data_IF_318949525391
#
_entry.id   IF_318949525391
#
_cell.length_a   1.000
_cell.length_b   1.000
_cell.length_c   1.000
_cell.angle_alpha   90.00
_cell.angle_beta   90.00
_cell.angle_gamma   90.00
#
_symmetry.space_group_name_H-M   'P 1'
#
loop_
_entity.id
_entity.type
_entity.pdbx_description
1 polymer ?
#
# COMPACT_ATOMS: atom_id res chain seq x y z
N UNK A 1 14.12 -30.62 -33.94
CA UNK A 1 13.31 -30.10 -33.02
C UNK A 1 14.15 -28.88 -31.99
N UNK A 2 14.89 -28.05 -32.68
CA UNK A 2 15.42 -26.98 -31.96
C UNK A 2 14.84 -25.73 -32.06
N UNK A 3 13.74 -25.49 -32.52
CA UNK A 3 13.00 -24.01 -32.51
C UNK A 3 11.83 -23.45 -31.53
N UNK A 4 11.61 -24.11 -30.57
CA UNK A 4 9.96 -24.02 -29.64
C UNK A 4 10.77 -22.93 -28.29
N UNK A 5 12.33 -23.23 -27.87
CA UNK A 5 12.51 -22.83 -26.45
C UNK A 5 12.98 -21.65 -26.71
N UNK A 6 13.41 -20.69 -27.79
CA UNK A 6 13.79 -19.67 -27.86
C UNK A 6 12.56 -18.76 -27.59
N UNK A 7 11.24 -18.66 -27.95
CA UNK A 7 10.32 -17.74 -27.84
C UNK A 7 9.15 -18.06 -26.56
N UNK A 8 9.82 -19.00 -25.73
CA UNK A 8 8.60 -19.13 -24.27
C UNK A 8 9.96 -18.10 -23.77
N UNK A 9 11.54 -18.33 -23.70
CA UNK A 9 12.50 -17.39 -22.79
C UNK A 9 12.35 -15.59 -22.59
N UNK A 10 12.03 -15.17 -24.03
CA UNK A 10 11.79 -14.10 -24.57
C UNK A 10 10.23 -13.24 -23.83
N UNK A 11 9.52 -14.39 -23.86
CA UNK A 11 8.00 -13.68 -22.92
C UNK A 11 8.21 -14.04 -21.69
N UNK A 12 9.42 -14.67 -20.95
CA UNK A 12 9.47 -14.55 -19.79
C UNK A 12 10.23 -13.28 -18.95
N UNK A 13 10.88 -13.38 -19.81
CA UNK A 13 12.40 -11.19 -19.70
C UNK A 13 11.32 -10.37 -19.84
N UNK A 14 10.42 -10.17 -20.34
CA UNK A 14 9.45 -9.57 -20.50
C UNK A 14 8.42 -8.71 -19.01
N UNK A 15 7.98 -9.94 -18.79
CA UNK A 15 7.17 -9.93 -17.20
C UNK A 15 8.29 -9.53 -16.10
N UNK A 16 9.46 -9.38 -16.16
CA UNK A 16 10.06 -9.35 -15.07
C UNK A 16 10.43 -7.89 -14.78
N UNK A 17 10.46 -7.31 -16.28
CA UNK A 17 11.17 -5.99 -15.73
C UNK A 17 9.72 -4.63 -16.46
N UNK A 18 9.38 -3.65 -15.68
CA UNK A 18 8.33 -2.66 -16.26
C UNK A 18 8.98 -1.41 -16.75
N UNK A 19 10.28 -1.23 -15.99
CA UNK A 19 10.90 0.13 -15.73
C UNK A 19 11.90 0.28 -16.56
N UNK A 20 11.96 -0.17 -18.25
CA UNK A 20 13.07 -0.24 -19.24
C UNK A 20 12.59 0.90 -20.39
N UNK A 21 13.25 2.15 -20.68
CA UNK A 21 12.77 2.52 -22.20
C UNK A 21 12.83 2.00 -22.89
N UNK A 22 12.54 1.64 -24.40
CA UNK A 22 12.58 0.97 -25.43
C UNK A 22 13.79 1.27 -25.99
N UNK A 23 14.80 0.42 -25.72
CA UNK A 23 16.00 0.25 -26.16
C UNK A 23 16.13 -0.61 -27.05
N UNK A 24 16.49 -0.28 -28.34
CA UNK A 24 16.83 -1.49 -29.70
C UNK A 24 17.55 -2.30 -29.38
N UNK A 25 17.33 -3.60 -29.17
CA UNK A 25 17.99 -4.52 -29.56
C UNK A 25 18.73 -5.35 -30.33
N UNK A 26 19.79 -5.23 -30.83
CA UNK A 26 19.82 -5.90 -32.76
C UNK A 26 20.35 -7.68 -32.06
N UNK A 27 19.28 -8.16 -32.56
CA UNK A 27 19.36 -9.70 -32.57
C UNK A 27 20.37 -10.13 -34.16
N UNK A 28 21.48 -10.61 -34.20
CA UNK A 28 22.02 -10.99 -35.78
C UNK A 28 21.77 -11.82 -35.92
N UNK A 29 20.83 -12.26 -37.00
CA UNK A 29 20.69 -13.45 -37.70
C UNK A 29 19.04 -13.38 -38.56
N UNK A 30 18.43 -12.64 -38.82
CA UNK A 30 17.55 -12.37 -39.67
C UNK A 30 17.19 -11.53 -40.59
N UNK A 31 17.05 -11.64 -42.02
CA UNK A 31 16.92 -10.56 -42.87
C UNK A 31 15.77 -9.51 -42.72
N UNK A 32 15.51 -8.65 -43.34
CA UNK A 32 14.88 -7.02 -43.65
C UNK A 32 13.94 -6.74 -42.32
N UNK A 33 14.06 -5.67 -42.28
CA UNK A 33 13.03 -5.23 -41.47
C UNK A 33 11.48 -5.25 -41.62
N UNK A 34 10.94 -5.69 -41.07
CA UNK A 34 8.89 -5.44 -41.22
C UNK A 34 8.72 -4.32 -40.21
N UNK A 35 8.46 -3.37 -40.63
CA UNK A 35 7.94 -1.88 -40.00
C UNK A 35 7.25 -2.38 -39.13
N UNK A 36 7.89 -2.54 -37.74
CA UNK A 36 6.87 -2.55 -36.48
C UNK A 36 5.84 -1.09 -36.55
N UNK A 37 4.64 -1.25 -36.99
CA UNK A 37 3.90 0.22 -36.94
C UNK A 37 3.99 0.50 -34.68
N UNK A 38 3.70 1.50 -34.22
CA UNK A 38 4.47 1.80 -33.15
C UNK A 38 3.09 1.40 -32.24
N UNK A 39 3.55 0.81 -31.18
CA UNK A 39 2.24 -0.05 -30.11
C UNK A 39 1.54 0.85 -29.58
N UNK A 40 1.50 2.12 -29.68
CA UNK A 40 0.20 3.22 -29.18
C UNK A 40 -1.36 2.71 -29.53
N UNK A 41 -1.64 1.94 -30.80
CA UNK A 41 -3.15 1.94 -31.06
C UNK A 41 -3.16 0.60 -30.33
N UNK A 42 -2.75 -0.11 -29.97
CA UNK A 42 -3.29 -1.48 -28.80
C UNK A 42 -3.69 -1.25 -27.18
N UNK A 43 -2.97 0.00 -27.10
CA UNK A 43 -3.26 0.28 -25.24
C UNK A 43 -4.80 1.33 -25.69
N UNK A 44 -4.58 1.96 -26.24
CA UNK A 44 -6.38 2.82 -26.95
C UNK A 44 -7.05 1.90 -26.93
N UNK A 45 -7.32 1.26 -27.81
CA UNK A 45 -8.16 -0.42 -27.54
C UNK A 45 -8.99 -0.93 -26.86
N UNK A 46 -8.23 -1.25 -25.50
CA UNK A 46 -8.26 -1.52 -24.17
C UNK A 46 -8.98 -0.56 -23.45
N UNK A 47 -8.69 0.97 -23.23
CA UNK A 47 -9.65 1.54 -22.43
C UNK A 47 -11.01 2.23 -23.40
N UNK A 48 -11.71 1.17 -22.86
CA UNK A 48 -12.77 1.35 -23.35
C UNK A 48 -13.73 2.55 -23.32
N UNK A 49 -13.76 3.03 -24.45
CA UNK A 49 -14.19 4.57 -25.01
C UNK A 49 -15.73 3.91 -24.70
N UNK A 50 -16.07 2.82 -25.40
CA UNK A 50 -17.40 2.54 -25.43
C UNK A 50 -18.15 2.20 -24.26
N UNK A 51 -17.35 1.61 -22.56
CA UNK A 51 -17.74 1.46 -21.48
C UNK A 51 -18.08 2.94 -20.62
N UNK A 52 -17.41 3.94 -21.20
CA UNK A 52 -17.47 4.76 -20.38
C UNK A 52 -18.73 6.14 -21.07
N UNK A 53 -18.26 5.82 -22.63
CA UNK A 53 -19.54 6.52 -23.21
C UNK A 53 -21.03 5.76 -22.85
N UNK A 54 -21.03 4.64 -22.98
CA UNK A 54 -23.07 4.30 -22.74
C UNK A 54 -23.14 4.51 -21.20
N UNK A 55 -22.14 4.14 -20.05
CA UNK A 55 -22.65 4.48 -18.98
C UNK A 55 -22.65 6.19 -19.12
N UNK A 56 -22.45 6.98 -19.69
CA UNK A 56 -22.50 8.47 -19.99
C UNK A 56 -23.64 8.94 -20.63
N UNK A 57 -23.99 8.10 -21.88
CA UNK A 57 -25.38 8.18 -22.38
C UNK A 57 -26.76 7.54 -21.32
N UNK A 58 -26.21 6.33 -21.45
CA UNK A 58 -27.64 6.00 -20.40
C UNK A 58 -27.83 7.10 -18.79
N UNK A 59 -26.80 7.73 -18.46
CA UNK A 59 -26.52 9.06 -17.19
C UNK A 59 -28.27 10.19 -18.08
N UNK A 60 -27.72 10.52 -19.46
CA UNK A 60 -28.51 11.87 -19.93
C UNK A 60 -29.43 11.34 -20.82
N UNK A 61 -29.75 10.37 -21.07
CA UNK A 61 -31.03 9.93 -21.70
C UNK A 61 -32.28 10.20 -20.64
N UNK A 62 -32.66 11.59 -20.07
CA UNK A 62 -33.80 11.77 -19.46
C UNK A 62 -34.78 11.41 -20.10
N UNK A 63 -35.54 10.31 -19.78
CA UNK A 63 -36.73 9.35 -20.41
C UNK A 63 -37.63 11.06 -20.91
N UNK A 64 -37.75 10.78 -22.32
CA UNK A 64 -39.00 11.66 -22.65
C UNK A 64 -40.15 11.99 -21.83
N UNK A 65 -40.35 10.76 -21.82
CA UNK A 65 -41.85 10.07 -21.00
C UNK A 65 -42.09 10.56 -19.96
N UNK A 66 -40.81 10.51 -18.83
CA UNK A 66 -40.92 11.08 -17.76
C UNK A 66 -40.78 12.30 -17.36
N UNK A 67 -40.43 12.80 -18.57
CA UNK A 67 -40.01 14.31 -18.20
C UNK A 67 -41.11 14.63 -18.65
N UNK A 68 -42.31 14.49 -19.77
CA UNK A 68 -43.53 14.98 -20.20
C UNK A 68 -44.67 14.66 -18.85
N UNK A 69 -44.32 13.47 -17.86
CA UNK A 69 -44.97 13.10 -16.70
C UNK A 69 -45.04 13.99 -15.49
N UNK A 70 -43.73 14.30 -15.95
CA UNK A 70 -42.79 15.31 -14.63
C UNK A 70 -43.93 16.91 -15.13
N UNK A 71 -43.90 17.23 -16.18
CA UNK A 71 -44.54 18.56 -16.24
C UNK A 71 -45.56 18.26 -16.08
N UNK A 72 -46.31 17.61 -16.82
CA UNK A 72 -47.81 17.29 -16.24
C UNK A 72 -48.56 17.14 -15.01
N UNK A 73 -47.59 16.18 -14.24
CA UNK A 73 -47.52 16.73 -12.99
C UNK A 73 -47.58 18.13 -12.29
N UNK A 74 -46.25 18.71 -12.51
CA UNK A 74 -46.49 20.20 -12.09
C UNK A 74 -47.11 20.74 -12.92
N UNK A 75 -48.00 21.01 -14.39
CA UNK A 75 -48.84 21.56 -14.69
C UNK A 75 -50.34 21.24 -13.86
N UNK A 76 -50.60 20.09 -13.75
CA UNK A 76 -51.78 19.74 -12.80
C UNK A 76 -51.60 20.26 -11.65
N UNK A 77 -50.63 20.15 -10.78
CA UNK A 77 -50.47 20.97 -9.54
C UNK A 77 -50.84 22.49 -9.46
N UNK A 78 -50.23 23.19 -9.98
CA UNK A 78 -50.70 24.11 -10.34
C UNK A 78 -52.56 24.86 -10.98
N UNK A 79 -52.80 24.01 -11.67
CA UNK A 79 -54.52 24.20 -11.82
C UNK A 79 -54.76 23.75 -10.45
N UNK A 80 -54.65 22.81 -9.77
CA UNK A 80 -55.39 22.47 -8.79
C UNK A 80 -55.10 22.90 -7.54
N UNK A 81 -54.34 24.29 -7.18
CA UNK A 81 -53.91 24.74 -6.11
C UNK A 81 -54.97 25.68 -5.26
N UNK A 82 -55.53 24.61 -4.14
CA UNK A 82 -56.68 25.04 -3.53
C UNK A 82 -55.76 25.48 -2.48
N UNK A 83 -56.12 26.51 -1.81
CA UNK A 83 -55.66 26.77 -0.34
C UNK A 83 -55.32 25.75 0.69
N UNK A 84 -56.12 24.91 0.70
CA UNK A 84 -55.78 23.24 1.86
C UNK A 84 -54.33 22.99 0.94
N UNK A 85 -54.07 22.75 0.17
CA UNK A 85 -52.45 22.05 -0.43
C UNK A 85 -51.89 23.02 -0.10
N UNK A 86 -51.50 24.39 -0.55
CA UNK A 86 -50.59 25.45 0.08
C UNK A 86 -50.53 25.02 1.55
N UNK A 87 -51.37 25.37 2.20
CA UNK A 87 -51.57 24.85 3.52
C UNK A 87 -50.50 23.66 3.99
N UNK A 88 -50.96 22.50 3.77
CA UNK A 88 -50.76 21.40 3.97
C UNK A 88 -48.64 21.27 3.42
N UNK A 89 -48.60 21.70 2.22
CA UNK A 89 -47.05 22.12 2.03
C UNK A 89 -46.20 23.19 2.91
N UNK A 90 -46.64 24.00 3.36
CA UNK A 90 -46.81 24.95 4.16
C UNK A 90 -45.95 24.14 5.55
N UNK A 91 -47.60 23.62 5.88
CA UNK A 91 -47.17 22.96 7.01
C UNK A 91 -45.90 21.63 7.57
N UNK A 92 -45.88 20.91 6.35
CA UNK A 92 -45.23 19.95 5.73
C UNK A 92 -43.36 20.38 5.51
N UNK A 93 -43.35 21.57 4.89
CA UNK A 93 -42.05 22.34 5.01
C UNK A 93 -41.72 23.10 6.40
N UNK A 94 -42.52 23.28 7.35
CA UNK A 94 -42.30 23.69 8.70
C UNK A 94 -42.16 22.43 9.52
N UNK A 95 -42.61 21.55 9.37
CA UNK A 95 -42.26 20.32 10.02
C UNK A 95 -40.66 19.71 9.84
N UNK A 96 -40.32 20.19 8.47
CA UNK A 96 -38.67 19.31 8.12
C UNK A 96 -37.94 19.82 8.70
N UNK A 97 -38.39 21.74 8.38
CA UNK A 97 -37.89 22.94 9.66
C UNK A 97 -37.26 22.49 10.71
N UNK A 98 -38.61 22.16 11.38
CA UNK A 98 -38.30 21.78 13.02
C UNK A 98 -37.06 20.57 13.41
N UNK A 99 -37.55 19.24 12.43
CA UNK A 99 -36.92 18.44 12.75
C UNK A 99 -35.31 18.80 11.94
N UNK A 100 -35.38 19.36 11.06
CA UNK A 100 -33.45 20.19 10.44
C UNK A 100 -33.18 20.44 11.76
N UNK A 101 -33.52 21.67 12.54
CA UNK A 101 -33.18 22.25 14.10
C UNK A 101 -32.93 21.38 14.98
N UNK A 102 -33.72 20.31 15.43
CA UNK A 102 -33.83 19.43 16.30
C UNK A 102 -32.07 18.50 16.05
N UNK A 103 -32.19 18.12 14.80
CA UNK A 103 -31.39 17.02 14.51
C UNK A 103 -29.69 18.18 14.75
N UNK A 104 -29.57 19.48 14.19
CA UNK A 104 -28.41 20.26 14.46
C UNK A 104 -28.04 20.68 15.53
N UNK A 105 -29.31 21.06 16.63
CA UNK A 105 -29.17 21.00 17.62
C UNK A 105 -28.64 20.22 18.47
N UNK A 106 -29.25 18.69 18.31
CA UNK A 106 -28.32 17.41 19.01
C UNK A 106 -27.10 17.15 18.41
N UNK A 107 -26.35 17.62 17.19
CA UNK A 107 -25.71 17.06 16.52
C UNK A 107 -24.50 17.95 17.40
N UNK A 108 -24.73 19.87 17.28
CA UNK A 108 -23.88 20.44 18.25
C UNK A 108 -23.62 20.07 19.51
N UNK A 109 -24.63 19.55 20.53
CA UNK A 109 -24.57 19.25 21.69
C UNK A 109 -23.81 17.91 21.57
N UNK A 110 -23.40 16.98 20.64
CA UNK A 110 -22.89 16.34 20.68
C UNK A 110 -21.11 16.59 20.70
N UNK A 111 -21.33 17.71 19.88
CA UNK A 111 -19.78 18.13 19.40
C UNK A 111 -19.09 18.67 20.84
N UNK A 112 -19.89 19.54 21.23
CA UNK A 112 -19.51 20.10 22.65
C UNK A 112 -18.95 19.20 23.83
N UNK A 113 -19.64 17.97 23.63
CA UNK A 113 -19.12 16.83 25.07
C UNK A 113 -17.78 16.10 24.32
N UNK A 114 -17.91 16.29 22.56
CA UNK A 114 -16.28 15.47 22.31
C UNK A 114 -14.95 16.47 21.96
N UNK A 115 -15.07 17.88 22.32
CA UNK A 115 -14.11 18.48 22.31
C UNK A 115 -13.24 18.88 21.01
N UNK A 116 -14.63 18.41 19.89
CA UNK A 116 -13.54 18.33 18.00
C UNK A 116 -12.75 19.92 18.32
N UNK A 117 -12.30 19.71 16.92
CA UNK A 117 -11.73 21.14 16.27
C UNK A 117 -12.70 21.69 15.64
N UNK A 118 -13.29 23.44 15.44
CA UNK A 118 -13.84 24.40 15.26
C UNK A 118 -14.03 23.63 13.86
N UNK A 119 -12.89 23.47 13.18
CA UNK A 119 -13.35 23.46 11.66
C UNK A 119 -13.85 22.16 11.16
N UNK A 120 -14.03 21.00 11.78
CA UNK A 120 -14.47 19.48 11.45
C UNK A 120 -15.75 19.51 12.17
N UNK A 121 -15.84 20.28 12.70
CA UNK A 121 -17.31 20.85 13.31
C UNK A 121 -18.19 21.45 12.32
N UNK A 122 -17.42 22.67 11.77
CA UNK A 122 -18.09 23.62 11.01
C UNK A 122 -18.40 22.68 9.81
N UNK A 123 -17.70 21.99 9.58
CA UNK A 123 -17.67 20.80 8.09
C UNK A 123 -18.76 20.12 7.73
N UNK A 124 -18.77 18.92 9.13
CA UNK A 124 -20.15 18.39 9.34
C UNK A 124 -21.13 18.71 9.34
N UNK A 125 -21.47 19.83 10.12
CA UNK A 125 -22.53 20.70 10.58
C UNK A 125 -23.34 21.28 9.23
N UNK A 126 -21.90 21.87 7.81
CA UNK A 126 -22.55 22.02 7.02
C UNK A 126 -22.95 21.02 5.70
N UNK A 127 -22.34 20.20 5.78
CA UNK A 127 -22.23 18.45 5.04
C UNK A 127 -23.98 17.82 6.09
N UNK A 128 -24.04 18.20 6.96
CA UNK A 128 -25.44 17.74 7.63
C UNK A 128 -26.42 17.98 6.91
N UNK A 129 -26.41 19.53 6.94
CA UNK A 129 -27.45 20.88 6.80
C UNK A 129 -27.86 20.76 4.87
N UNK A 130 -26.49 20.30 4.44
CA UNK A 130 -27.07 20.26 2.94
C UNK A 130 -27.99 18.75 2.26
N UNK A 131 -27.71 17.74 3.06
CA UNK A 131 -27.88 16.05 3.33
C UNK A 131 -29.53 16.50 3.40
N UNK A 132 -29.71 16.86 4.95
CA UNK A 132 -31.14 17.50 5.41
C UNK A 132 -32.07 18.75 4.16
N UNK A 133 -31.76 19.23 3.70
CA UNK A 133 -32.03 20.36 2.91
C UNK A 133 -32.78 19.15 1.33
N UNK A 134 -31.86 18.52 1.15
CA UNK A 134 -32.63 17.10 0.13
C UNK A 134 -33.16 16.42 0.33
N UNK A 135 -32.96 15.95 1.71
CA UNK A 135 -34.21 15.23 1.87
C UNK A 135 -35.76 16.55 1.86
N UNK A 136 -35.49 17.58 2.66
CA UNK A 136 -36.79 18.44 2.70
C UNK A 136 -37.22 18.75 1.13
N UNK A 137 -36.33 18.68 0.10
CA UNK A 137 -36.53 18.90 -1.02
C UNK A 137 -37.51 17.64 -2.26
N UNK A 138 -36.60 16.45 -1.52
CA UNK A 138 -37.38 15.82 -2.02
C UNK A 138 -38.59 15.02 -1.53
N UNK A 139 -39.10 15.45 -0.60
CA UNK A 139 -40.23 15.18 0.08
C UNK A 139 -41.52 16.51 -0.31
N UNK A 140 -41.01 17.52 -0.11
CA UNK A 140 -42.02 18.23 -0.91
C UNK A 140 -42.20 18.19 -2.45
N UNK A 141 -41.25 17.58 -3.11
CA UNK A 141 -41.59 17.42 -4.76
C UNK A 141 -42.08 15.98 -4.59
N UNK A 142 -42.19 15.21 -3.86
CA UNK A 142 -42.96 14.06 -3.84
C UNK A 142 -44.19 14.19 -3.72
N UNK A 143 -44.60 15.31 -2.59
CA UNK A 143 -45.38 16.16 -2.49
C UNK A 143 -46.40 16.36 -3.60
N UNK A 144 -45.87 17.17 -4.21
CA UNK A 144 -46.50 17.92 -5.37
C UNK A 144 -46.70 17.11 -6.56
N UNK A 145 -46.60 15.77 -6.43
CA UNK A 145 -46.77 14.75 -7.41
C UNK A 145 -45.95 14.34 -8.49
N UNK A 146 -44.18 15.11 -7.95
CA UNK A 146 -42.92 14.58 -8.81
C UNK A 146 -42.55 12.89 -8.89
N UNK A 147 -42.50 12.34 -9.67
CA UNK A 147 -41.94 10.76 -9.48
C UNK A 147 -40.87 10.23 -9.27
N UNK A 148 -41.04 9.51 -7.65
CA UNK A 148 -40.31 9.59 -6.92
C UNK A 148 -38.87 8.36 -7.54
N UNK A 149 -39.48 7.78 -8.25
CA UNK A 149 -38.26 7.19 -9.32
C UNK A 149 -37.03 8.13 -9.85
N UNK A 150 -37.42 9.01 -10.60
CA UNK A 150 -36.69 10.04 -10.76
C UNK A 150 -35.97 10.47 -9.93
N UNK A 151 -36.47 11.08 -8.95
CA UNK A 151 -36.16 11.51 -7.68
C UNK A 151 -34.81 10.99 -6.94
N UNK A 152 -35.01 9.63 -6.66
CA UNK A 152 -34.51 8.45 -6.31
C UNK A 152 -33.41 7.97 -7.07
N UNK A 153 -33.48 8.08 -8.34
CA UNK A 153 -32.47 7.87 -9.46
C UNK A 153 -31.08 9.10 -9.62
N UNK A 154 -31.69 10.26 -9.24
CA UNK A 154 -30.83 11.32 -9.28
C UNK A 154 -29.90 11.17 -8.13
N UNK A 155 -30.34 11.29 -6.74
CA UNK A 155 -29.81 11.08 -5.62
C UNK A 155 -28.94 9.91 -5.44
N UNK A 156 -29.09 9.19 -6.10
CA UNK A 156 -28.44 7.77 -6.28
C UNK A 156 -27.47 7.95 -7.36
N UNK A 157 -27.16 8.52 -8.10
CA UNK A 157 -25.93 8.96 -9.10
C UNK A 157 -25.31 9.86 -8.34
N UNK A 158 -26.02 11.32 -7.47
CA UNK A 158 -25.17 12.06 -6.94
C UNK A 158 -24.56 11.19 -5.82
N UNK A 159 -24.99 10.43 -5.15
CA UNK A 159 -24.37 9.56 -4.05
C UNK A 159 -23.62 8.89 -4.02
N UNK A 160 -23.72 7.89 -5.21
CA UNK A 160 -22.03 7.51 -6.03
C UNK A 160 -20.99 8.03 -6.06
N UNK A 161 -21.42 9.51 -7.03
CA UNK A 161 -20.08 10.34 -7.20
C UNK A 161 -19.28 10.98 -5.88
N UNK A 162 -20.39 11.35 -4.67
CA UNK A 162 -19.78 11.44 -3.58
C UNK A 162 -19.00 10.32 -2.71
N UNK A 163 -19.64 9.22 -2.80
CA UNK A 163 -18.51 7.57 -2.27
C UNK A 163 -17.42 7.61 -3.06
N UNK A 164 -17.72 7.62 -4.31
CA UNK A 164 -16.46 7.70 -5.28
C UNK A 164 -15.33 9.04 -4.46
N UNK A 165 -15.83 10.07 -4.32
CA UNK A 165 -14.81 11.15 -4.00
C UNK A 165 -14.26 11.04 -2.79
N UNK A 166 -15.02 10.16 -1.68
CA UNK A 166 -14.32 10.25 -0.13
C UNK A 166 -14.16 8.43 0.01
N UNK A 167 -14.15 7.53 -0.94
CA UNK A 167 -13.75 6.22 -0.87
C UNK A 167 -12.03 5.77 -0.06
N UNK A 168 -11.06 6.89 -0.36
CA UNK A 168 -9.71 6.72 0.01
C UNK A 168 -9.58 7.41 1.37
N UNK A 169 -10.50 8.61 1.99
CA UNK A 169 -11.04 8.68 3.22
C UNK A 169 -11.72 7.62 4.14
N UNK A 170 -12.91 7.42 3.53
CA UNK A 170 -13.40 6.20 4.21
C UNK A 170 -12.08 4.91 4.64
N UNK A 171 -11.50 4.67 3.82
CA UNK A 171 -10.57 3.36 3.54
C UNK A 171 -9.02 3.51 4.56
N UNK A 172 -9.06 4.83 4.70
CA UNK A 172 -8.14 5.16 5.93
C UNK A 172 -8.97 4.98 7.35
N UNK A 173 -9.94 5.40 7.32
CA UNK A 173 -10.65 5.44 8.58
C UNK A 173 -11.24 3.66 9.05
N UNK A 174 -11.36 3.11 8.18
CA UNK A 174 -11.67 1.47 8.24
C UNK A 174 -10.08 1.18 8.88
N UNK A 175 -9.19 1.31 8.07
CA UNK A 175 -8.05 0.69 8.10
C UNK A 175 -7.38 1.45 9.47
N UNK A 176 -7.80 1.92 9.87
CA UNK A 176 -7.41 2.95 11.22
C UNK A 176 -8.16 2.35 12.35
N UNK A 177 -9.33 1.44 12.61
CA UNK A 177 -10.33 0.82 13.28
C UNK A 177 -9.53 -0.73 12.95
N UNK A 178 -9.21 -0.98 11.94
CA UNK A 178 -8.95 -2.35 12.02
C UNK A 178 -7.63 -2.33 12.61
N UNK A 179 -6.49 -1.55 12.92
CA UNK A 179 -5.07 -1.46 13.26
C UNK A 179 -5.59 -1.38 15.04
N UNK A 180 -6.57 -0.40 15.18
CA UNK A 180 -7.02 -0.50 16.70
C UNK A 180 -7.31 -1.57 17.55
N UNK A 181 -8.15 -2.31 16.77
CA UNK A 181 -8.51 -3.16 17.30
C UNK A 181 -8.22 -4.46 17.17
N UNK A 182 -7.33 -4.79 16.22
CA UNK A 182 -6.70 -6.34 15.88
C UNK A 182 -5.33 -5.77 16.63
N UNK A 183 -4.85 -4.71 16.89
CA UNK A 183 -3.67 -4.49 17.49
C UNK A 183 -2.09 -5.03 16.55
N UNK A 184 -1.74 -4.79 15.57
CA UNK A 184 -0.79 -5.29 15.20
C UNK A 184 0.86 -5.56 15.31
N UNK A 185 0.82 -4.27 15.99
CA UNK A 185 1.73 -3.38 16.76
C UNK A 185 1.26 -2.30 17.44
N UNK A 186 2.14 -1.64 18.56
CA UNK A 186 1.82 -0.93 19.57
C UNK A 186 2.84 0.60 19.27
N UNK A 187 2.13 1.62 20.07
CA UNK A 187 3.07 2.80 20.39
C UNK A 187 4.60 2.35 20.85
N UNK A 188 5.76 2.39 20.39
CA UNK A 188 6.51 1.91 20.90
C UNK A 188 7.34 1.09 19.60
N UNK A 189 6.87 -0.36 19.49
CA UNK A 189 7.31 -1.32 18.35
C UNK A 189 7.95 -0.19 17.28
N UNK A 190 9.08 -1.22 16.86
CA UNK A 190 9.38 -0.96 15.33
C UNK A 190 8.95 -2.00 14.35
N UNK A 191 8.69 -1.06 13.13
CA UNK A 191 7.85 -1.93 12.33
C UNK A 191 8.43 -1.40 10.98
N UNK A 192 8.00 -2.43 10.30
CA UNK A 192 8.02 -2.19 8.56
C UNK A 192 6.62 -2.33 8.42
N UNK A 193 6.21 -0.93 7.97
CA UNK A 193 4.19 -1.26 6.95
C UNK A 193 3.97 0.36 6.41
N UNK A 194 3.44 -0.11 4.95
CA UNK A 194 3.35 0.43 4.20
C UNK A 194 4.58 1.00 3.59
N UNK A 195 5.57 0.22 3.56
CA UNK A 195 6.35 0.57 2.77
C UNK A 195 7.74 1.40 3.02
N UNK A 196 7.67 1.67 4.72
CA UNK A 196 8.44 2.57 5.33
C UNK A 196 8.76 1.31 6.50
N UNK A 197 10.01 1.84 6.98
CA UNK A 197 10.73 1.33 9.06
C UNK A 197 10.53 2.33 9.55
N UNK A 198 9.82 2.01 10.90
CA UNK A 198 10.41 3.11 11.86
C UNK A 198 9.91 2.74 12.86
N UNK A 199 10.06 3.14 14.60
CA UNK A 199 9.32 3.33 15.49
C UNK A 199 7.63 3.95 15.35
N UNK A 200 6.90 3.40 16.00
CA UNK A 200 4.94 4.14 16.31
C UNK A 200 5.20 4.76 17.11
N UNK A 201 5.64 5.96 16.41
CA UNK A 201 4.88 6.76 17.60
C UNK A 201 3.53 7.07 18.45
N UNK A 202 2.64 7.31 17.55
CA UNK A 202 1.05 7.43 17.16
C UNK A 202 0.43 6.67 16.32
N UNK A 203 -0.68 5.87 16.48
CA UNK A 203 -2.11 5.31 15.60
C UNK A 203 -2.96 6.32 15.72
N UNK A 204 -2.94 6.67 14.89
CA UNK A 204 -4.31 8.11 14.52
C UNK A 204 -5.21 7.25 13.71
N UNK A 205 -6.42 8.14 13.94
CA UNK A 205 -8.01 7.48 13.49
C UNK A 205 -7.54 7.26 11.53
N UNK A 206 -6.69 7.97 10.70
CA UNK A 206 -6.62 8.10 9.41
C UNK A 206 -5.39 7.73 9.12
N UNK A 207 -4.35 8.59 10.20
CA UNK A 207 -2.62 8.32 9.97
C UNK A 207 -2.58 7.52 11.38
N UNK A 208 -1.50 6.37 10.89
CA UNK A 208 -0.25 6.36 11.85
C UNK A 208 1.49 7.11 11.34
N UNK A 209 1.90 7.34 12.55
CA UNK A 209 2.96 8.40 12.44
C UNK A 209 4.11 7.14 13.23
N UNK A 210 5.41 7.18 12.33
CA UNK A 210 6.45 6.34 12.42
C UNK A 210 7.52 7.38 12.94
N UNK A 211 8.58 7.01 13.66
CA UNK A 211 9.67 7.58 13.07
C UNK A 211 11.10 6.84 12.76
N UNK A 212 11.25 7.08 11.98
CA UNK A 212 12.85 6.58 11.44
C UNK A 212 13.64 6.37 12.33
N UNK A 213 15.00 6.01 11.83
CA UNK A 213 16.48 5.84 12.92
C UNK A 213 17.25 6.98 12.71
N UNK A 214 16.88 7.68 12.19
CA UNK A 214 17.24 9.39 12.02
C UNK A 214 16.26 10.17 12.68
N UNK A 215 15.18 10.30 13.34
CA UNK A 215 14.46 10.96 13.93
C UNK A 215 13.24 11.47 12.71
N UNK A 216 13.45 11.18 11.69
CA UNK A 216 12.02 11.89 10.81
C UNK A 216 11.02 11.23 11.36
N UNK A 217 9.93 11.94 11.07
CA UNK A 217 8.59 11.56 11.90
C UNK A 217 7.65 11.18 10.42
N UNK A 218 7.63 10.34 9.83
CA UNK A 218 6.40 10.18 8.58
C UNK A 218 4.67 9.54 9.07
N UNK A 219 4.15 10.19 8.16
CA UNK A 219 2.55 9.85 8.49
C UNK A 219 2.51 9.13 7.04
N UNK A 220 1.54 8.06 7.61
CA UNK A 220 1.34 6.41 6.90
C UNK A 220 -0.44 6.96 6.52
N UNK A 221 -0.47 6.50 5.70
CA UNK A 221 -2.25 6.01 5.46
C UNK A 221 -2.60 5.04 6.47
N UNK A 222 -3.66 4.61 7.05
CA UNK A 222 -4.16 3.32 7.94
C UNK A 222 -4.84 2.33 7.41
N UNK A 223 -4.98 3.47 5.29
CA UNK A 223 -5.81 2.25 4.34
C UNK A 223 -4.51 1.34 3.95
N UNK A 224 -3.51 2.02 3.66
CA UNK A 224 -2.41 1.62 2.97
C UNK A 224 -1.81 0.65 3.81
N UNK A 225 -1.54 1.34 5.28
CA UNK A 225 -0.80 -0.20 6.66
C UNK A 225 -1.64 -1.17 6.53
N UNK A 226 -3.21 -1.23 7.09
CA UNK A 226 -4.08 -2.57 6.74
C UNK A 226 -4.35 -2.90 5.33
N UNK A 227 -3.97 -2.65 4.31
CA UNK A 227 -4.08 -3.44 3.11
C UNK A 227 -2.81 -4.18 3.32
N UNK A 228 -1.63 -3.88 3.63
CA UNK A 228 -0.51 -4.57 2.92
C UNK A 228 0.23 -5.59 4.41
N UNK A 229 1.45 -5.87 3.79
CA UNK A 229 2.07 -6.94 5.03
C UNK A 229 2.74 -5.97 5.88
N UNK A 230 2.63 -6.44 7.41
CA UNK A 230 3.05 -5.57 8.31
C UNK A 230 4.60 -6.65 9.07
N UNK A 231 5.81 -6.13 9.63
CA UNK A 231 6.39 -6.86 9.80
C UNK A 231 6.63 -6.14 11.35
N UNK A 232 6.48 -6.96 12.41
CA UNK A 232 6.63 -6.12 13.45
C UNK A 232 8.08 -7.01 14.28
N UNK A 233 8.98 -5.69 14.23
CA UNK A 233 10.66 -6.75 14.94
C UNK A 233 10.13 -6.52 16.17
N UNK A 234 9.75 -5.92 17.37
CA UNK A 234 9.64 -5.88 18.60
C UNK A 234 8.36 -6.51 19.68
N UNK A 235 7.62 -6.96 18.52
CA UNK A 235 6.94 -7.61 19.46
C UNK A 235 7.21 -9.32 20.60
N UNK A 236 8.03 -9.71 19.49
CA UNK A 236 8.79 -11.04 19.67
C UNK A 236 10.26 -10.80 20.64
N UNK A 237 9.91 -11.21 22.07
CA UNK A 237 11.18 -10.79 23.09
C UNK A 237 12.51 -10.99 22.55
N UNK A 238 12.40 -12.01 21.63
CA UNK A 238 13.76 -13.11 20.64
C UNK A 238 14.01 -13.05 19.55
N UNK A 239 15.19 -12.12 19.19
CA UNK A 239 15.42 -12.32 17.50
C UNK A 239 16.57 -12.93 17.50
N UNK A 240 16.62 -13.75 16.06
CA UNK A 240 17.71 -14.60 15.26
C UNK A 240 18.59 -13.50 14.19
N UNK A 241 19.93 -13.52 15.23
CA UNK A 241 20.92 -12.61 13.88
C UNK A 241 21.50 -13.70 13.21
N UNK A 242 20.88 -13.02 11.68
CA UNK A 242 21.81 -14.01 10.54
C UNK A 242 23.06 -12.87 10.19
N UNK A 243 24.03 -13.84 10.03
CA UNK A 243 25.57 -13.68 9.49
C UNK A 243 25.99 -14.99 8.17
N UNK A 244 26.91 -13.94 7.61
CA UNK A 244 27.71 -14.77 6.86
C UNK A 244 29.00 -14.32 6.94
N UNK A 245 30.38 -14.90 6.86
CA UNK A 245 31.41 -15.30 7.19
C UNK A 245 32.44 -15.40 5.86
N UNK A 246 32.79 -15.58 5.13
CA UNK A 246 33.81 -15.74 4.25
C UNK A 246 35.55 -16.24 4.47
N UNK A 247 35.53 -17.45 4.46
CA UNK A 247 37.20 -18.33 4.45
C UNK A 247 37.76 -18.53 3.31
N UNK A 248 38.87 -18.48 3.43
CA UNK A 248 39.62 -19.34 2.06
C UNK A 248 39.28 -20.71 1.79
N UNK A 249 39.16 -21.37 0.73
CA UNK A 249 39.61 -22.83 0.46
C UNK A 249 40.86 -23.45 0.85
N UNK A 250 41.84 -22.82 1.63
CA UNK A 250 43.01 -23.20 2.18
C UNK A 250 42.76 -23.45 3.79
N UNK A 251 42.00 -22.97 4.23
CA UNK A 251 41.30 -23.61 5.46
C UNK A 251 40.47 -24.37 6.00
N UNK A 252 40.90 -25.14 6.67
CA UNK A 252 39.83 -26.48 7.05
C UNK A 252 38.33 -25.80 7.95
N UNK A 253 37.58 -26.00 6.95
CA UNK A 253 36.65 -26.23 7.32
C UNK A 253 35.85 -26.53 9.15
N UNK A 254 36.73 -27.16 9.59
CA UNK A 254 36.52 -27.71 11.10
C UNK A 254 37.06 -26.08 11.58
N UNK A 255 38.48 -25.59 11.44
CA UNK A 255 38.80 -24.85 12.46
C UNK A 255 37.93 -23.56 11.84
N UNK A 256 37.95 -23.44 11.16
CA UNK A 256 36.68 -22.09 10.78
C UNK A 256 35.69 -22.01 11.99
N UNK A 257 34.69 -23.00 11.77
CA UNK A 257 33.67 -23.49 12.30
C UNK A 257 33.70 -23.41 13.80
N UNK A 258 34.88 -24.05 14.28
CA UNK A 258 35.07 -23.69 15.47
C UNK A 258 35.64 -22.49 16.12
N UNK A 259 36.56 -22.04 15.33
CA UNK A 259 36.63 -20.35 15.49
C UNK A 259 35.29 -19.49 15.66
N UNK A 260 34.54 -19.46 15.10
CA UNK A 260 33.10 -18.51 15.15
C UNK A 260 32.82 -19.06 16.25
N UNK A 261 32.50 -20.79 16.38
CA UNK A 261 31.12 -21.14 17.94
C UNK A 261 32.27 -20.61 19.02
N UNK A 262 33.71 -20.77 19.25
CA UNK A 262 34.27 -19.66 20.12
C UNK A 262 33.93 -18.54 20.43
N UNK A 263 33.73 -17.87 19.14
CA UNK A 263 33.40 -16.08 19.55
C UNK A 263 32.02 -16.61 20.10
N UNK A 264 31.14 -16.90 19.02
CA UNK A 264 29.72 -17.27 19.67
C UNK A 264 29.40 -17.31 20.97
N UNK A 265 30.39 -18.47 21.72
CA UNK A 265 30.03 -19.03 22.87
C UNK A 265 30.63 -18.07 23.92
N UNK A 266 31.47 -17.65 23.63
CA UNK A 266 32.07 -16.07 24.58
C UNK A 266 31.24 -15.10 24.74
N UNK A 267 30.54 -14.83 23.61
CA UNK A 267 29.44 -13.91 23.85
C UNK A 267 28.22 -13.42 24.76
N UNK A 268 28.26 -12.52 25.52
CA UNK A 268 27.31 -12.45 27.10
C UNK A 268 25.48 -12.20 26.36
N UNK A 269 25.83 -11.62 25.05
CA UNK A 269 24.29 -11.59 24.39
C UNK A 269 23.59 -12.66 23.59
N UNK A 270 24.32 -13.59 23.52
CA UNK A 270 23.85 -15.10 22.77
C UNK A 270 23.44 -15.50 23.50
N UNK A 271 22.34 -16.20 22.82
CA UNK A 271 21.56 -17.46 23.76
C UNK A 271 21.74 -18.58 23.11
N UNK A 272 21.94 -19.65 23.98
CA UNK A 272 22.07 -21.26 23.08
C UNK A 272 20.73 -21.51 23.22
N UNK A 273 19.65 -21.52 23.62
CA UNK A 273 18.10 -21.78 23.23
C UNK A 273 17.54 -21.35 22.52
N UNK A 274 17.33 -21.79 21.20
CA UNK A 274 17.85 -22.49 20.68
C UNK A 274 19.22 -22.26 20.32
N UNK A 275 20.02 -23.74 19.65
CA UNK A 275 20.98 -23.78 19.48
C UNK A 275 21.98 -22.85 18.52
N UNK A 276 22.71 -22.31 18.63
CA UNK A 276 24.12 -21.25 17.55
C UNK A 276 23.86 -22.68 16.27
N UNK A 277 23.62 -22.02 15.16
CA UNK A 277 23.94 -22.61 13.95
C UNK A 277 24.53 -22.54 12.83
N UNK A 278 25.92 -22.93 13.18
CA UNK A 278 27.40 -22.45 12.65
C UNK A 278 27.66 -23.62 10.86
N UNK A 279 27.46 -23.30 10.29
CA UNK A 279 28.05 -24.21 9.30
C UNK A 279 28.61 -23.58 7.65
N UNK A 280 28.79 -24.50 7.03
CA UNK A 280 29.34 -24.23 5.33
C UNK A 280 27.77 -23.70 4.49
N UNK A 281 27.55 -22.44 3.88
CA UNK A 281 26.55 -22.21 3.59
C UNK A 281 26.77 -22.08 1.77
N UNK A 282 27.51 -21.81 1.66
CA UNK A 282 28.33 -22.18 -0.05
C UNK A 282 29.50 -21.97 -0.35
N UNK A 283 29.77 -22.49 -1.83
CA UNK A 283 31.11 -22.60 -2.34
C UNK A 283 30.92 -21.62 -3.06
N UNK A 284 32.11 -20.56 -3.02
CA UNK A 284 31.89 -19.00 -4.17
C UNK A 284 32.99 -19.20 -4.83
N UNK A 285 33.55 -17.91 -6.07
CA UNK A 285 34.71 -17.69 -6.42
C UNK A 285 35.19 -18.03 -6.44
N UNK A 286 36.17 -17.25 -5.06
CA UNK A 286 37.07 -17.17 -4.13
C UNK A 286 36.83 -17.13 -2.76
N UNK A 287 35.76 -17.62 -1.83
CA UNK A 287 35.81 -18.26 -0.52
C UNK A 287 34.90 -19.32 -0.38
N UNK A 288 35.19 -19.97 0.50
CA UNK A 288 34.27 -21.20 1.51
C UNK A 288 32.87 -19.60 2.39
N UNK A 289 31.89 -19.82 2.20
CA UNK A 289 30.61 -18.91 3.08
C UNK A 289 30.14 -19.65 3.57
N UNK A 290 30.42 -19.57 5.12
CA UNK A 290 29.51 -20.01 6.38
C UNK A 290 28.06 -18.81 6.81
N UNK A 291 27.59 -19.63 7.35
CA UNK A 291 26.33 -19.21 7.50
C UNK A 291 26.65 -19.33 9.40
N UNK A 292 25.92 -18.55 9.86
CA UNK A 292 26.27 -18.17 11.40
C UNK A 292 24.38 -17.18 12.06
N UNK A 293 24.01 -18.67 12.74
CA UNK A 293 22.40 -17.86 12.91
C UNK A 293 22.88 -18.36 14.29
N UNK A 294 22.07 -16.72 15.42
CA UNK A 294 22.45 -16.76 16.85
C UNK A 294 21.12 -16.30 17.30
N UNK A 295 20.83 -16.71 18.22
CA UNK A 295 19.62 -15.82 18.94
C UNK A 295 20.16 -14.98 20.09
N UNK A 296 19.29 -14.07 20.46
CA UNK A 296 19.55 -13.05 21.83
C UNK A 296 18.18 -12.31 21.75
N UNK A 297 18.06 -11.44 22.99
CA UNK A 297 16.89 -10.34 23.02
C UNK A 297 16.71 -9.28 22.06
N UNK A 298 15.98 -9.02 21.54
CA UNK A 298 15.26 -8.24 20.67
C UNK A 298 16.33 -6.86 21.11
N UNK A 299 16.30 -6.30 22.16
CA UNK A 299 16.90 -5.07 22.81
C UNK A 299 18.51 -5.27 22.21
N UNK A 300 19.10 -6.41 22.29
CA UNK A 300 20.41 -6.92 22.00
C UNK A 300 20.70 -7.03 20.48
N UNK A 301 19.54 -7.24 19.57
CA UNK A 301 20.15 -7.45 17.98
C UNK A 301 21.46 -6.52 17.66
N UNK A 302 21.14 -5.54 17.55
CA UNK A 302 22.36 -4.96 16.97
C UNK A 302 23.40 -4.52 17.41
N UNK A 303 23.45 -4.66 18.87
CA UNK A 303 24.65 -4.62 19.63
C UNK A 303 24.90 -6.20 19.21
N UNK A 304 25.13 -7.53 19.42
CA UNK A 304 25.26 -8.45 18.92
C UNK A 304 26.12 -8.56 17.33
N UNK A 305 24.82 -7.89 16.48
CA UNK A 305 25.17 -8.20 15.15
C UNK A 305 26.52 -7.12 15.19
N UNK A 306 26.87 -6.31 15.26
CA UNK A 306 28.11 -5.35 15.42
C UNK A 306 29.35 -6.51 16.23
N UNK A 307 29.00 -6.95 17.16
CA UNK A 307 29.99 -7.07 18.42
C UNK A 307 31.18 -8.42 17.23
N UNK A 308 29.61 -9.52 16.78
CA UNK A 308 30.05 -11.02 15.95
C UNK A 308 30.73 -10.31 14.81
N UNK A 309 30.52 -9.37 13.93
CA UNK A 309 31.62 -9.00 13.34
C UNK A 309 32.50 -8.49 13.33
N UNK A 310 32.82 -7.51 14.39
CA UNK A 310 34.32 -7.09 14.72
C UNK A 310 34.74 -8.82 15.45
N UNK A 311 34.37 -9.38 16.23
CA UNK A 311 35.10 -10.06 16.91
C UNK A 311 35.53 -11.58 16.38
N UNK A 312 34.48 -11.97 15.14
CA UNK A 312 34.86 -13.37 14.16
C UNK A 312 35.90 -12.04 13.05
N UNK A 313 36.44 -10.99 12.71
CA UNK A 313 37.53 -11.02 12.33
C UNK A 313 38.46 -10.79 13.16
N UNK A 314 38.28 -10.65 14.05
CA UNK A 314 39.99 -10.85 15.21
C UNK A 314 40.03 -11.97 15.63
N UNK A 315 39.14 -12.76 15.85
CA UNK A 315 39.54 -14.20 15.94
C UNK A 315 40.17 -15.57 14.70
N UNK A 316 39.60 -14.69 13.24
CA UNK A 316 40.24 -15.48 12.42
C UNK A 316 41.51 -14.67 12.16
N UNK A 317 41.41 -13.53 12.08
CA UNK A 317 43.17 -12.82 11.99
C UNK A 317 43.98 -13.82 13.69
N UNK A 318 43.48 -13.96 14.67
CA UNK A 318 44.35 -14.72 15.70
C UNK A 318 44.53 -16.08 15.33
N UNK A 319 44.00 -17.29 14.54
CA UNK A 319 44.07 -17.80 14.50
C UNK A 319 44.56 -18.24 13.05
N UNK A 320 44.98 -17.05 12.57
CA UNK A 320 45.61 -17.70 11.14
C UNK A 320 44.34 -18.38 9.99
N UNK A 321 43.04 -17.93 10.27
CA UNK A 321 42.10 -17.70 9.20
C UNK A 321 42.29 -16.85 7.84
N UNK A 322 42.38 -16.83 6.48
CA UNK A 322 42.36 -15.70 5.83
C UNK A 322 40.94 -15.72 5.51
N UNK A 323 40.62 -14.22 5.05
CA UNK A 323 39.29 -13.47 4.25
C UNK A 323 40.02 -13.70 2.73
N UNK A 324 39.86 -13.98 2.13
CA UNK A 324 39.89 -13.60 0.46
C UNK A 324 39.75 -13.09 -0.16
N UNK A 325 40.76 -11.41 -0.79
CA UNK A 325 40.42 -11.31 -1.71
C UNK A 325 39.84 -11.50 -2.96
N UNK A 326 38.56 -11.41 -3.88
CA UNK A 326 38.34 -12.15 -5.31
C UNK A 326 39.83 -12.13 -5.86
N UNK A 327 39.78 -13.81 -6.32
CA UNK A 327 40.70 -14.05 -6.87
C UNK A 327 40.66 -14.01 -8.41
N UNK A 328 41.07 -13.72 -9.42
CA UNK A 328 41.25 -13.78 -11.12
C UNK A 328 42.55 -14.67 -11.58
N UNK A 329 42.07 -15.85 -11.92
CA UNK A 329 43.09 -16.35 -13.09
C UNK A 329 43.26 -15.96 -14.10
N UNK A 330 44.54 -15.14 -14.47
CA UNK A 330 44.74 -14.50 -15.66
C UNK A 330 45.75 -16.13 -16.46
N UNK A 331 44.83 -16.05 -17.86
CA UNK A 331 45.82 -16.92 -19.04
C UNK A 331 46.34 -15.76 -19.94
N UNK A 332 47.88 -15.70 -19.67
CA UNK A 332 48.63 -14.29 -20.59
C UNK A 332 48.54 -15.85 -22.19
N UNK A 333 48.05 -15.52 -23.00
CA UNK A 333 48.52 -15.81 -24.08
C UNK A 333 49.32 -15.13 -24.97
N UNK A 334 50.70 -15.30 -24.93
CA UNK A 334 51.51 -14.87 -26.24
C UNK A 334 51.42 -15.17 -27.60
N UNK A 335 51.31 -14.11 -27.88
CA UNK A 335 50.66 -14.09 -29.81
C UNK A 335 52.17 -13.92 -30.22
N UNK A 336 52.77 -15.30 -30.79
CA UNK A 336 53.80 -15.20 -31.74
C UNK A 336 53.34 -14.72 -32.65
N UNK A 337 54.38 -13.55 -33.33
CA UNK A 337 54.10 -12.88 -34.59
C UNK A 337 54.43 -13.91 -35.87
N UNK A 338 53.90 -14.31 -36.49
CA UNK A 338 54.72 -15.11 -38.14
C UNK A 338 55.17 -14.23 -38.32
N UNK A 339 56.37 -14.01 -38.52
CA UNK A 339 57.16 -13.16 -39.35
C UNK A 339 56.96 -13.78 -40.82
N UNK A 340 56.18 -13.30 -41.57
CA UNK A 340 56.19 -13.50 -43.14
C UNK A 340 57.78 -13.07 -43.67
#
# INVERSE_FOLDING_TARGET
MQSFSKKRLCRFIDSLNPRHPAGIFFCPGAGRPEKILPRRHAYDRIRGKEGNAMLLTNLTEVNPEEAQETLEALGGFFHNLNLRTLLTIGLLIVACLVVMKIVLRLLDRTFRRLELERGLCTFLHAALRVVLWLVTVCIVLGYIGVPMTSLVALVGVIGLAVSLAIQGTLSNLAGGIQVLVSKPFKAGDYVEAGGVSGTVKEVGLAYTKLATVDNKVISVPNGQISGEKIINYTTADQRRVDLTFNASYDDPPQKVIETIRQVVGAHPRALFTPEPFIRVNAYKDSSVEYVVRVWCATADYWPLYHDLLEQVKEAFDKNGIQMPYNHLNVHVVERKEEKG
#
